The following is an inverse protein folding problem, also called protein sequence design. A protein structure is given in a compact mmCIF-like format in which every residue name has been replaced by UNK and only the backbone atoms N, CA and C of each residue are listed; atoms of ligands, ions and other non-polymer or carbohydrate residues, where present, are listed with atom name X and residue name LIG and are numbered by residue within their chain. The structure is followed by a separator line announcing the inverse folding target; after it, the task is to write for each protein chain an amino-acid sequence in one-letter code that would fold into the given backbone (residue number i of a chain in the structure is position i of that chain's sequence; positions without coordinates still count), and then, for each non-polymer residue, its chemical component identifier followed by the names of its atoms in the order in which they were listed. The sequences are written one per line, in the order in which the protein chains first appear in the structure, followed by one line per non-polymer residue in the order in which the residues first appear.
data_IF_569864955875
#
_entry.id   IF_569864955875
#
_cell.length_a   1.000
_cell.length_b   1.000
_cell.length_c   1.000
_cell.angle_alpha   90.00
_cell.angle_beta   90.00
_cell.angle_gamma   90.00
#
_symmetry.space_group_name_H-M   'P 1'
#
loop_
_entity.id
_entity.type
_entity.pdbx_description
1 polymer ?
#
# COMPACT_ATOMS: atom_id res chain seq x y z
N UNK A 1 10.24 7.61 -1.87
CA UNK A 1 9.35 7.25 -1.36
C UNK A 1 9.26 7.25 0.00
N UNK A 2 7.85 7.05 1.04
CA UNK A 2 7.89 7.64 2.47
C UNK A 2 7.11 6.13 2.89
N UNK A 3 7.66 5.59 3.61
CA UNK A 3 7.57 4.06 3.99
C UNK A 3 7.62 4.10 5.53
N UNK A 4 6.29 4.35 6.35
CA UNK A 4 5.90 4.28 7.73
C UNK A 4 5.63 3.04 8.45
N UNK A 5 6.04 2.53 9.50
CA UNK A 5 5.58 1.58 10.43
C UNK A 5 4.60 2.22 11.98
N UNK A 6 3.64 1.80 11.83
CA UNK A 6 2.38 2.44 12.88
C UNK A 6 2.60 1.38 13.80
N UNK A 7 3.41 1.31 15.11
CA UNK A 7 3.61 0.46 16.02
C UNK A 7 3.85 -0.84 15.32
N UNK A 8 3.97 -2.02 15.75
CA UNK A 8 4.12 -3.12 14.98
C UNK A 8 3.86 -3.26 13.06
N UNK A 9 3.18 -3.14 13.13
CA UNK A 9 2.58 -2.74 11.59
C UNK A 9 3.46 -1.60 10.44
N UNK A 10 4.09 -3.03 9.82
CA UNK A 10 4.74 -1.87 8.93
C UNK A 10 4.53 -2.96 7.03
N UNK A 11 4.61 -1.61 6.44
CA UNK A 11 4.30 -2.28 5.01
C UNK A 11 4.95 -3.58 4.47
N UNK A 12 4.51 -4.56 3.85
CA UNK A 12 5.39 -5.62 3.22
C UNK A 12 5.23 -5.82 1.42
N UNK A 13 6.89 -5.33 1.36
CA UNK A 13 6.88 -5.24 -0.50
C UNK A 13 7.12 -6.68 -1.06
N UNK A 14 6.40 -7.39 -1.92
CA UNK A 14 6.54 -8.49 -2.66
C UNK A 14 7.90 -8.11 -3.68
N UNK A 15 8.31 -8.91 -4.46
CA UNK A 15 9.48 -9.20 -5.22
C UNK A 15 9.09 -7.84 -6.18
N UNK A 16 10.24 -7.32 -6.68
CA UNK A 16 9.99 -6.44 -7.56
C UNK A 16 8.82 -5.23 -6.96
N UNK A 17 8.37 -5.14 -6.52
CA UNK A 17 7.48 -3.97 -5.60
C UNK A 17 7.95 -2.66 -6.42
N UNK A 18 7.28 -1.49 -6.49
CA UNK A 18 7.99 -0.23 -6.83
C UNK A 18 6.66 0.92 -6.09
N UNK A 19 7.70 1.49 -5.76
CA UNK A 19 6.81 2.80 -4.36
C UNK A 19 7.62 4.05 -5.50
N UNK A 20 6.65 4.98 -5.85
CA UNK A 20 6.87 6.39 -6.58
C UNK A 20 7.67 7.02 -5.88
N UNK A 21 8.99 7.89 -5.45
CA UNK A 21 9.39 8.58 -4.75
C UNK A 21 8.66 9.24 -3.91
N UNK A 22 7.55 9.79 -4.38
CA UNK A 22 6.63 11.08 -3.72
C UNK A 22 5.13 10.11 -2.90
N UNK A 23 5.28 9.00 -3.44
CA UNK A 23 4.06 7.95 -2.95
C UNK A 23 4.17 7.86 -1.28
N UNK A 24 3.28 7.43 -0.45
CA UNK A 24 3.40 7.57 1.09
C UNK A 24 2.76 6.10 1.43
N UNK A 25 3.48 4.87 2.21
CA UNK A 25 2.71 4.11 2.46
C UNK A 25 3.18 4.09 3.62
N UNK A 26 1.57 3.68 4.38
CA UNK A 26 1.84 3.86 6.06
C UNK A 26 1.27 2.30 6.40
N UNK A 27 1.41 1.89 7.24
CA UNK A 27 1.32 0.58 8.37
C UNK A 27 1.16 -0.44 7.60
N UNK A 28 -0.06 -1.25 7.84
CA UNK A 28 -0.06 -2.95 7.10
C UNK A 28 -0.84 -2.97 6.16
N UNK A 29 0.11 -2.50 5.04
CA UNK A 29 0.00 -2.70 3.53
C UNK A 29 0.88 -3.63 3.16
N UNK A 30 0.11 -4.68 2.34
CA UNK A 30 0.64 -5.78 1.48
C UNK A 30 1.00 -6.04 0.42
N UNK A 31 2.13 -5.36 -0.24
CA UNK A 31 1.69 -5.43 -1.76
C UNK A 31 2.47 -6.64 -2.47
N UNK A 32 2.09 -7.21 -3.64
CA UNK A 32 1.82 -8.23 -4.09
C UNK A 32 3.14 -8.13 -4.87
N UNK A 33 3.89 -9.16 -5.90
CA UNK A 33 4.99 -8.93 -6.70
C UNK A 33 4.49 -8.49 -7.87
N UNK A 34 5.38 -7.51 -7.97
CA UNK A 34 5.41 -6.49 -9.36
C UNK A 34 4.24 -5.47 -9.20
N UNK A 35 3.68 -5.04 -8.16
CA UNK A 35 3.03 -4.37 -7.66
C UNK A 35 3.10 -2.95 -7.75
N UNK A 36 2.41 -2.05 -8.35
CA UNK A 36 3.22 -0.54 -8.39
C UNK A 36 2.35 0.55 -7.89
N UNK A 37 3.08 1.50 -7.12
CA UNK A 37 2.29 2.46 -6.22
C UNK A 37 2.86 4.21 -6.75
N UNK A 38 1.99 4.51 -7.61
CA UNK A 38 2.33 5.65 -8.48
C UNK A 38 2.31 6.90 -7.76
N UNK A 39 2.79 8.21 -8.45
CA UNK A 39 3.12 9.22 -7.83
C UNK A 39 1.94 10.14 -7.22
N UNK A 40 2.33 10.83 -5.83
CA UNK A 40 1.43 11.15 -5.04
C UNK A 40 0.38 10.15 -3.88
N UNK A 41 0.22 8.99 -4.67
CA UNK A 41 -0.57 8.10 -3.92
C UNK A 41 -0.21 7.86 -2.86
N UNK A 42 -1.32 7.79 -1.74
CA UNK A 42 -1.13 7.57 -0.58
C UNK A 42 -2.17 6.10 0.12
N UNK A 43 -1.42 5.37 0.94
CA UNK A 43 -2.01 4.40 1.10
C UNK A 43 -1.88 4.12 2.84
N UNK A 44 -2.67 3.87 3.35
CA UNK A 44 -2.76 3.88 4.97
C UNK A 44 -3.73 2.75 5.24
N UNK A 45 -2.73 1.93 6.10
CA UNK A 45 -3.02 0.63 6.78
C UNK A 45 -3.20 0.63 8.07
N UNK A 46 -3.56 1.74 8.64
CA UNK A 46 -3.77 1.77 10.27
C UNK A 46 -4.49 1.50 11.22
N UNK A 47 -5.68 0.73 10.46
CA UNK A 47 -6.64 0.02 10.94
C UNK A 47 -6.65 -1.69 10.72
N UNK A 48 -7.29 -1.97 9.60
CA UNK A 48 -6.96 -3.14 8.91
C UNK A 48 -6.19 -3.24 7.59
N UNK A 49 -5.45 -3.95 7.54
CA UNK A 49 -4.34 -4.30 6.16
C UNK A 49 -5.37 -3.56 4.66
N UNK A 50 -4.21 -3.46 4.15
CA UNK A 50 -4.71 -3.32 2.52
C UNK A 50 -3.77 -3.96 2.06
N UNK A 51 -4.53 -5.15 0.94
CA UNK A 51 -3.90 -5.79 0.51
C UNK A 51 -3.74 -5.33 -1.29
N UNK A 52 -2.36 -5.32 -1.78
CA UNK A 52 -2.57 -4.88 -3.37
C UNK A 52 -2.37 -6.52 -4.05
N UNK A 53 -2.79 -6.80 -4.94
CA UNK A 53 -2.82 -8.25 -5.70
C UNK A 53 -1.41 -7.93 -6.37
N UNK A 54 -0.83 -9.51 -7.13
CA UNK A 54 0.02 -9.38 -7.95
C UNK A 54 0.09 -8.30 -9.28
N UNK A 55 1.26 -8.02 -9.89
CA UNK A 55 0.85 -6.78 -11.12
C UNK A 55 -0.64 -5.94 -11.10
N UNK A 56 -0.98 -5.39 -9.74
CA UNK A 56 -1.75 -4.82 -9.44
C UNK A 56 -0.76 -3.13 -9.63
N UNK A 57 -1.60 -2.05 -10.33
CA UNK A 57 -0.92 -0.46 -10.39
C UNK A 57 -2.23 0.22 -9.32
N UNK A 58 -1.72 0.95 -8.94
CA UNK A 58 -2.24 2.23 -7.86
C UNK A 58 -1.66 3.48 -8.62
N UNK A 59 -2.65 4.11 -9.49
CA UNK A 59 -2.31 4.98 -9.87
C UNK A 59 -1.91 6.49 -9.48
N UNK A 60 -1.66 7.58 -10.01
CA UNK A 60 -1.20 8.45 -9.36
C UNK A 60 -2.58 9.10 -8.81
N UNK A 61 -2.01 10.31 -7.64
CA UNK A 61 -3.21 10.30 -6.99
C UNK A 61 -3.62 9.78 -5.55
N UNK A 62 -4.05 8.66 -6.35
CA UNK A 62 -5.02 7.57 -5.37
C UNK A 62 -4.93 7.84 -3.61
N UNK A 63 -6.15 8.00 -3.61
CA UNK A 63 -5.85 7.36 -1.61
C UNK A 63 -6.42 6.51 -0.96
N UNK A 64 -5.59 4.90 -0.34
CA UNK A 64 -6.92 4.34 0.47
C UNK A 64 -6.56 4.13 1.33
N UNK A 65 -7.54 3.60 2.57
CA UNK A 65 -7.48 4.01 3.79
C UNK A 65 -8.30 2.79 4.33
N UNK A 66 -7.73 2.26 5.21
CA UNK A 66 -9.09 1.57 5.83
C UNK A 66 -9.37 1.61 7.23
N UNK A 67 -11.31 0.97 7.29
CA UNK A 67 -11.25 1.41 8.70
C UNK A 67 -11.63 0.35 9.39
N UNK A 68 -11.50 0.52 10.91
CA UNK A 68 -11.36 -0.88 11.27
C UNK A 68 -12.67 -2.16 11.38
N UNK A 69 -12.00 -2.96 11.15
CA UNK A 69 -13.21 -4.64 10.92
C UNK A 69 -13.52 -4.02 9.15
N UNK A 70 -12.81 -3.24 8.36
CA UNK A 70 -12.95 -3.54 6.99
C UNK A 70 -12.11 -3.22 6.48
N UNK A 71 -11.25 -4.73 6.11
CA UNK A 71 -9.85 -4.55 5.27
C UNK A 71 -9.95 -4.83 3.82
N UNK A 72 -9.22 -3.94 3.06
CA UNK A 72 -8.99 -3.36 1.84
C UNK A 72 -8.62 -4.42 1.12
N UNK A 73 -8.89 -4.89 -0.29
CA UNK A 73 -8.25 -5.53 -0.95
C UNK A 73 -8.24 -5.56 -2.66
N UNK A 74 -7.23 -5.32 -3.16
CA UNK A 74 -7.30 -4.59 -4.42
C UNK A 74 -6.81 -5.81 -5.27
N UNK A 75 -7.49 -6.43 -6.25
CA UNK A 75 -7.18 -7.52 -7.17
C UNK A 75 -6.13 -6.94 -8.13
N UNK A 76 -5.65 -8.22 -8.90
CA UNK A 76 -4.76 -7.72 -9.76
C UNK A 76 -4.75 -7.50 -10.89
#
# INVERSE_FOLDING_TARGET
MSIYRLGDKQPQLGENAWIAPNATVIGDVRLGANASIWWNATLRGDNDPIHIGDNTNIQDGSVLHTDEGVPMHIGK
#
